data_IF_357681222742
#
_entry.id   IF_357681222742
#
_cell.length_a   1.000
_cell.length_b   1.000
_cell.length_c   1.000
_cell.angle_alpha   90.00
_cell.angle_beta   90.00
_cell.angle_gamma   90.00
#
_symmetry.space_group_name_H-M   'P 1'
#
loop_
_entity.id
_entity.type
_entity.pdbx_description
1 polymer ?
#
# COMPACT_ATOMS: atom_id res chain seq x y z
N UNK A 1 -0.34 13.38 19.06
CA UNK A 1 -1.33 14.12 19.01
C UNK A 1 -2.11 13.29 18.61
N UNK A 2 -3.60 12.50 19.68
CA UNK A 2 -4.83 11.72 19.98
C UNK A 2 -5.51 12.19 18.20
N UNK A 3 -5.55 11.54 16.99
CA UNK A 3 -6.30 11.98 16.38
C UNK A 3 -7.77 11.28 16.85
N UNK A 4 -8.90 12.02 16.78
CA UNK A 4 -9.95 10.73 17.63
C UNK A 4 -11.11 10.59 15.68
N UNK A 5 -10.58 9.25 15.83
CA UNK A 5 -11.34 8.91 14.28
C UNK A 5 -12.89 9.69 13.91
N UNK A 6 -13.67 9.75 15.04
CA UNK A 6 -14.99 10.79 15.22
C UNK A 6 -14.64 11.96 14.49
N UNK A 7 -13.34 12.73 14.72
CA UNK A 7 -13.96 13.85 14.16
C UNK A 7 -13.58 14.62 12.39
N UNK A 8 -12.93 13.33 11.77
CA UNK A 8 -12.90 13.10 10.61
C UNK A 8 -14.87 13.08 9.85
N UNK A 9 -14.74 14.04 9.12
CA UNK A 9 -16.19 13.92 8.33
C UNK A 9 -16.30 12.94 7.37
N UNK A 10 -15.35 12.17 6.74
CA UNK A 10 -15.90 11.25 6.32
C UNK A 10 -16.09 9.82 6.41
N UNK A 11 -15.33 9.80 8.18
CA UNK A 11 -16.08 8.58 8.63
C UNK A 11 -17.12 8.66 9.70
N UNK A 12 -17.45 9.99 9.68
CA UNK A 12 -18.76 10.64 10.51
C UNK A 12 -19.97 10.51 9.06
N UNK A 13 -19.51 10.74 8.24
CA UNK A 13 -20.72 10.12 6.65
C UNK A 13 -20.83 9.03 6.81
N UNK A 14 -19.90 8.46 6.65
CA UNK A 14 -19.79 6.68 6.36
C UNK A 14 -20.66 5.77 7.48
N UNK A 15 -20.43 6.14 8.67
CA UNK A 15 -20.68 5.52 10.42
C UNK A 15 -21.99 6.18 10.62
N UNK A 16 -22.28 7.36 9.59
CA UNK A 16 -24.05 7.72 10.64
C UNK A 16 -24.96 6.36 11.28
N UNK A 17 -25.64 7.23 12.06
CA UNK A 17 -27.49 6.35 12.19
C UNK A 17 -26.79 4.76 13.42
N UNK A 18 -25.52 5.12 14.38
CA UNK A 18 -24.57 4.15 14.57
C UNK A 18 -24.19 3.07 14.32
N UNK A 19 -23.94 2.87 12.93
CA UNK A 19 -23.28 1.60 12.14
C UNK A 19 -21.66 1.81 13.03
N UNK A 20 -22.19 0.07 13.34
CA UNK A 20 -21.00 -0.23 14.42
C UNK A 20 -19.87 -0.81 12.94
N UNK A 21 -18.67 0.46 13.18
CA UNK A 21 -17.50 -0.21 13.09
C UNK A 21 -16.85 -2.05 13.23
N UNK A 22 -16.87 -2.75 12.89
CA UNK A 22 -16.61 -4.18 13.16
C UNK A 22 -15.06 -4.58 12.76
N UNK A 23 -13.89 -4.42 13.51
CA UNK A 23 -12.56 -4.43 13.55
C UNK A 23 -12.37 -5.94 13.85
N UNK A 24 -12.28 -6.96 13.13
CA UNK A 24 -12.08 -8.30 13.44
C UNK A 24 -10.28 -8.69 12.94
N UNK A 25 -10.02 -9.80 13.59
CA UNK A 25 -8.62 -10.36 13.06
C UNK A 25 -8.63 -10.54 11.54
N UNK A 26 -7.25 -10.74 11.42
CA UNK A 26 -7.32 -11.57 9.72
C UNK A 26 -7.09 -13.26 10.26
N UNK A 27 -7.42 -14.14 9.47
CA UNK A 27 -7.73 -15.35 9.33
C UNK A 27 -6.23 -15.73 9.29
N UNK A 28 -5.38 -14.76 7.96
CA UNK A 28 -4.11 -15.12 7.75
C UNK A 28 -2.84 -13.99 8.30
N UNK A 29 -2.06 -14.32 8.89
CA UNK A 29 -1.11 -13.62 9.24
C UNK A 29 0.10 -14.06 9.19
N UNK A 30 1.15 -13.26 8.59
CA UNK A 30 2.56 -14.01 8.29
C UNK A 30 3.66 -12.67 8.60
N UNK A 31 4.76 -13.40 8.73
CA UNK A 31 5.69 -12.30 9.49
C UNK A 31 6.67 -11.44 8.62
N UNK A 32 7.77 -12.42 7.19
CA UNK A 32 8.32 -11.58 6.27
C UNK A 32 7.63 -11.73 4.94
N UNK A 33 6.79 -12.90 4.29
CA UNK A 33 6.42 -13.08 3.08
C UNK A 33 5.78 -14.61 3.06
N UNK A 34 4.68 -14.47 2.17
CA UNK A 34 3.76 -15.72 2.34
C UNK A 34 3.38 -15.46 0.49
N UNK A 35 3.55 -17.27 0.36
CA UNK A 35 3.28 -17.47 -0.83
C UNK A 35 1.73 -17.92 -1.22
N UNK A 36 1.15 -17.72 -2.46
CA UNK A 36 -0.04 -17.97 -2.41
C UNK A 36 -0.28 -18.58 -4.11
N UNK A 37 -0.82 -20.02 -4.10
CA UNK A 37 -0.85 -20.71 -5.09
C UNK A 37 -2.22 -19.88 -5.79
N UNK A 38 -2.82 -19.20 -6.64
CA UNK A 38 -4.16 -18.75 -7.40
C UNK A 38 -4.61 -19.32 -8.33
N UNK A 39 -3.91 -20.78 -8.55
CA UNK A 39 -4.46 -21.69 -9.66
C UNK A 39 -3.23 -21.74 -10.35
N UNK A 40 -3.59 -20.02 -11.67
CA UNK A 40 -3.17 -20.46 -12.65
C UNK A 40 -1.69 -19.11 -12.72
N UNK A 41 -1.78 -18.64 -11.18
CA UNK A 41 -0.84 -17.47 -10.68
C UNK A 41 -0.10 -17.76 -9.53
N UNK A 42 0.61 -17.26 -9.28
CA UNK A 42 1.70 -17.03 -7.95
C UNK A 42 1.55 -16.09 -7.38
N UNK A 43 1.13 -15.39 -6.53
CA UNK A 43 1.62 -14.50 -5.55
C UNK A 43 2.13 -14.32 -4.30
N UNK A 44 3.39 -13.39 -4.96
CA UNK A 44 4.68 -13.07 -3.20
C UNK A 44 3.94 -12.10 -2.81
N UNK A 45 3.45 -12.37 -1.43
CA UNK A 45 3.27 -11.33 -0.82
C UNK A 45 4.19 -11.76 0.17
N UNK A 46 4.89 -9.79 0.81
CA UNK A 46 5.45 -9.74 1.37
C UNK A 46 5.54 -7.99 2.08
N UNK A 47 6.38 -7.67 3.29
CA UNK A 47 5.66 -6.75 3.87
C UNK A 47 6.86 -5.34 3.21
N UNK A 48 6.74 -4.46 3.49
CA UNK A 48 7.19 -3.14 2.41
C UNK A 48 6.91 -1.84 4.17
N UNK A 49 7.72 -0.68 3.98
CA UNK A 49 7.43 0.24 4.63
C UNK A 49 7.44 1.55 3.91
N UNK A 50 5.94 1.56 3.89
CA UNK A 50 5.82 2.87 2.87
C UNK A 50 6.15 4.37 3.61
N UNK A 51 6.00 5.44 3.33
CA UNK A 51 6.42 6.67 3.41
C UNK A 51 5.91 7.82 4.78
N UNK A 52 4.39 6.87 4.77
CA UNK A 52 3.61 7.39 6.13
C UNK A 52 3.16 6.47 7.38
N UNK A 53 3.15 5.25 6.87
CA UNK A 53 2.90 3.91 8.09
C UNK A 53 4.24 3.64 8.56
N UNK A 54 4.06 2.65 9.58
CA UNK A 54 4.83 1.80 9.99
C UNK A 54 5.55 0.58 8.85
N UNK A 55 4.49 0.31 8.11
CA UNK A 55 4.11 -1.03 7.81
C UNK A 55 3.06 -0.65 6.66
N UNK A 56 3.54 -1.79 5.35
CA UNK A 56 2.57 -2.15 4.34
C UNK A 56 2.64 -3.54 3.74
N UNK A 57 2.04 -3.81 3.16
CA UNK A 57 1.64 -5.21 2.46
C UNK A 57 1.70 -5.28 1.06
N UNK A 58 2.86 -5.47 0.08
CA UNK A 58 2.56 -5.76 -1.23
C UNK A 58 2.99 -7.19 -1.71
N UNK A 59 2.50 -7.07 -3.03
CA UNK A 59 1.72 -8.06 -3.66
C UNK A 59 1.51 -8.51 -4.66
N UNK A 60 2.56 -9.18 -5.42
CA UNK A 60 3.83 -9.29 -7.03
C UNK A 60 3.18 -10.59 -7.12
N UNK A 61 2.47 -10.64 -8.51
CA UNK A 61 1.97 -11.54 -9.07
C UNK A 61 2.62 -12.05 -10.04
N UNK A 62 3.41 -13.11 -10.06
CA UNK A 62 4.83 -13.32 -11.10
C UNK A 62 4.77 -13.47 -12.20
N UNK A 63 3.56 -14.35 -12.83
CA UNK A 63 2.89 -14.50 -14.32
C UNK A 63 3.01 -13.12 -15.08
N UNK A 64 2.14 -12.51 -14.24
CA UNK A 64 1.96 -11.30 -14.42
C UNK A 64 2.87 -9.89 -15.14
N UNK A 65 3.97 -10.40 -13.85
CA UNK A 65 5.05 -9.67 -13.44
C UNK A 65 4.44 -8.02 -13.15
N UNK A 66 2.88 -8.20 -12.06
CA UNK A 66 2.69 -7.13 -11.78
C UNK A 66 2.68 -6.81 -10.00
N UNK A 67 3.07 -5.99 -9.87
CA UNK A 67 3.17 -5.51 -8.16
C UNK A 67 2.44 -4.30 -7.90
N UNK A 68 1.53 -5.16 -7.15
CA UNK A 68 0.71 -4.46 -6.15
C UNK A 68 1.06 -3.62 -5.29
N UNK A 69 1.18 -2.16 -4.79
CA UNK A 69 1.16 -1.14 -4.01
C UNK A 69 0.33 -0.65 -3.29
N UNK A 70 -1.13 -1.09 -3.78
CA UNK A 70 -2.40 -0.75 -2.45
C UNK A 70 -1.95 1.02 -2.65
N UNK A 71 -1.75 1.69 -1.65
CA UNK A 71 -1.49 3.06 -1.00
C UNK A 71 -0.31 3.35 -0.31
N UNK A 72 0.46 2.73 -0.80
CA UNK A 72 1.70 2.55 -0.21
C UNK A 72 2.64 3.85 -0.89
N UNK A 73 2.60 4.66 -1.82
CA UNK A 73 3.08 5.62 -2.56
C UNK A 73 2.52 6.81 -1.85
N UNK A 74 1.40 6.79 -1.07
CA UNK A 74 0.47 8.12 -0.56
C UNK A 74 1.26 8.85 0.11
N UNK A 75 0.73 9.97 0.21
CA UNK A 75 0.99 10.89 1.49
C UNK A 75 0.13 10.67 3.15
N UNK A 76 0.79 11.08 4.04
CA UNK A 76 0.42 11.15 5.24
C UNK A 76 -1.56 11.70 5.27
N UNK A 77 -2.63 11.24 4.71
CA UNK A 77 -3.59 12.26 4.94
C UNK A 77 -3.76 12.68 6.17
N UNK A 78 -3.57 12.22 7.28
CA UNK A 78 -3.60 12.43 8.94
C UNK A 78 -2.47 13.73 9.63
N UNK A 79 -1.39 13.81 8.48
CA UNK A 79 -0.19 14.38 9.25
C UNK A 79 0.24 15.12 8.05
N UNK A 80 -1.25 16.07 7.10
CA UNK A 80 -0.82 17.26 6.74
C UNK A 80 0.19 17.22 5.65
N UNK A 81 0.16 16.07 4.70
CA UNK A 81 0.96 15.20 3.52
C UNK A 81 2.18 14.58 3.71
N UNK A 82 2.21 14.39 5.52
CA UNK A 82 3.74 13.84 5.53
C UNK A 82 4.00 12.59 5.02
N UNK A 83 5.64 12.81 4.45
CA UNK A 83 6.02 11.29 3.44
C UNK A 83 7.46 11.49 4.07
N UNK A 84 8.08 10.40 4.70
CA UNK A 84 9.49 10.08 5.22
C UNK A 84 9.90 9.41 3.93
N UNK A 85 10.96 10.99 3.50
CA UNK A 85 12.22 10.87 2.58
C UNK A 85 12.75 9.14 2.45
N UNK A 86 13.01 9.11 4.08
CA UNK A 86 14.14 8.14 3.68
C UNK A 86 13.36 6.58 3.41
N UNK A 87 11.92 6.38 4.17
CA UNK A 87 11.34 5.13 4.00
C UNK A 87 10.76 5.39 2.28
N UNK A 88 10.31 6.13 1.77
CA UNK A 88 10.27 6.86 0.55
C UNK A 88 11.12 6.10 -1.21
N UNK A 89 12.69 6.49 -0.17
CA UNK A 89 13.90 6.12 -1.25
C UNK A 89 13.89 4.77 -1.25
N UNK A 90 13.63 4.04 0.23
CA UNK A 90 13.61 2.74 0.14
C UNK A 90 12.44 1.66 -0.41
N UNK A 91 11.73 2.18 -0.39
CA UNK A 91 10.53 2.10 -1.65
C UNK A 91 10.61 1.72 -2.67
N UNK A 92 11.28 2.70 -3.25
CA UNK A 92 11.48 3.31 -4.79
C UNK A 92 12.61 2.16 -4.88
N UNK A 93 13.59 1.73 -4.09
CA UNK A 93 14.90 1.13 -4.37
C UNK A 93 14.35 -0.45 -4.37
N UNK A 94 13.42 -0.91 -3.39
CA UNK A 94 12.31 -2.20 -3.64
C UNK A 94 11.54 -2.15 -5.20
N UNK A 95 11.26 -0.98 -5.34
CA UNK A 95 9.91 -1.12 -6.49
C UNK A 95 11.24 -1.36 -8.05
N UNK A 96 12.97 -0.72 -7.80
CA UNK A 96 13.60 -1.12 -8.63
C UNK A 96 14.04 -2.42 -9.12
N UNK A 97 14.38 -2.64 -7.91
CA UNK A 97 14.71 -4.20 -7.78
C UNK A 97 13.70 -5.39 -8.31
N UNK A 98 12.80 -4.85 -7.66
CA UNK A 98 11.32 -6.13 -8.28
C UNK A 98 11.12 -6.38 -9.99
N UNK A 99 11.10 -7.02 -10.43
CA UNK A 99 11.21 -7.83 -11.87
C UNK A 99 9.03 -7.55 -12.49
N UNK A 100 9.04 -6.38 -12.13
CA UNK A 100 7.55 -5.82 -12.28
C UNK A 100 7.55 -5.01 -13.74
N UNK A 101 6.73 -5.28 -14.31
CA UNK A 101 6.31 -4.45 -15.90
C UNK A 101 5.16 -3.61 -15.24
N UNK A 102 4.29 -3.70 -14.77
CA UNK A 102 2.83 -2.74 -14.04
C UNK A 102 3.13 -2.57 -12.69
N UNK A 103 2.66 -1.51 -12.30
CA UNK A 103 2.12 -1.38 -10.47
C UNK A 103 0.76 -0.67 -10.64
N UNK A 104 0.25 -1.66 -9.44
CA UNK A 104 -1.35 -1.35 -9.27
C UNK A 104 -1.54 -0.38 -7.78
N UNK A 105 -1.90 0.47 -8.03
CA UNK A 105 -2.56 1.91 -6.92
C UNK A 105 -3.67 1.45 -6.52
N UNK A 106 -3.64 1.59 -5.07
CA UNK A 106 -5.20 1.99 -4.69
C UNK A 106 -6.14 3.19 -5.24
N UNK A 107 -5.23 4.31 -5.75
CA UNK A 107 -6.12 5.36 -6.17
C UNK A 107 -5.88 5.83 -7.04
N UNK A 108 -5.49 4.86 -8.54
CA UNK A 108 -4.76 5.60 -9.41
C UNK A 108 -4.92 4.67 -10.67
N UNK A 109 -5.05 4.73 -11.96
CA UNK A 109 -5.15 3.76 -12.87
C UNK A 109 -3.25 3.11 -12.88
N UNK A 110 -3.22 1.92 -13.15
CA UNK A 110 -2.32 0.98 -13.36
C UNK A 110 -1.15 1.62 -13.37
N UNK A 111 -0.20 2.29 -13.73
CA UNK A 111 0.98 2.46 -14.49
C UNK A 111 2.61 1.54 -14.49
N UNK A 112 2.78 1.94 -15.59
CA UNK A 112 3.86 1.24 -15.84
C UNK A 112 5.01 1.26 -14.68
N UNK A 113 5.86 0.57 -14.75
CA UNK A 113 7.10 1.03 -13.75
C UNK A 113 8.11 1.36 -13.86
N UNK A 114 8.50 1.90 -15.04
CA UNK A 114 9.11 3.63 -15.71
C UNK A 114 8.32 4.61 -15.09
N UNK A 115 7.21 5.24 -15.14
CA UNK A 115 6.15 5.98 -15.00
C UNK A 115 6.14 6.49 -13.59
N UNK A 116 5.53 5.34 -12.83
CA UNK A 116 6.10 5.37 -11.76
C UNK A 116 7.32 5.71 -11.02
N UNK A 117 8.38 5.05 -11.56
CA UNK A 117 9.78 5.38 -10.67
C UNK A 117 10.24 6.86 -11.38
N UNK A 118 9.47 7.16 -12.59
CA UNK A 118 9.81 8.59 -12.76
C UNK A 118 8.87 9.60 -11.84
N UNK A 119 7.79 9.11 -11.75
CA UNK A 119 6.83 10.22 -10.48
C UNK A 119 7.70 10.13 -9.30
N UNK A 120 7.70 9.24 -8.61
CA UNK A 120 7.99 8.79 -7.54
C UNK A 120 9.50 9.38 -6.85
N UNK A 121 10.38 9.81 -8.29
CA UNK A 121 11.32 10.28 -8.32
C UNK A 121 11.68 11.87 -8.65
N UNK A 122 10.41 12.52 -9.15
CA UNK A 122 10.08 13.89 -8.82
C UNK A 122 9.76 14.23 -7.89
N UNK A 123 9.37 13.43 -6.26
CA UNK A 123 9.09 14.01 -5.17
C UNK A 123 10.15 14.41 -3.86
#
# INVERSE_FOLDING_TARGET
MGFSKNDDKCFGREYKNDKKVAIIQSDIQFQESLSLNLGRMTAKIFHAVPPHSDDTVLIYILEEKMLSLGDAISEGFFNDGFMDKEKLRELINLIEKTDCKFCVLSHAEPLTKLDLLYYLKSI
#
